data_IF_010385059719
#
_entry.id   IF_010385059719
#
_cell.length_a   1.000
_cell.length_b   1.000
_cell.length_c   1.000
_cell.angle_alpha   90.00
_cell.angle_beta   90.00
_cell.angle_gamma   90.00
#
_symmetry.space_group_name_H-M   'P 1'
#
loop_
_entity.id
_entity.type
_entity.pdbx_description
1 polymer ?
#
# COMPACT_ATOMS: atom_id res chain seq x y z
N UNK A 1 3.18 13.14 5.91
CA UNK A 1 4.70 12.99 5.20
C UNK A 1 4.74 11.43 4.35
N UNK A 2 5.87 11.05 3.01
CA UNK A 2 6.30 10.05 2.86
C UNK A 2 7.50 9.82 3.44
N UNK A 3 7.67 8.52 4.19
CA UNK A 3 8.49 8.19 4.99
C UNK A 3 8.49 6.50 4.96
N UNK A 4 9.19 5.95 5.48
CA UNK A 4 9.88 4.33 5.57
C UNK A 4 9.58 4.08 6.52
N UNK A 5 9.19 2.54 7.13
CA UNK A 5 8.58 2.22 8.60
C UNK A 5 10.05 2.49 9.70
N UNK A 6 10.98 2.88 9.49
CA UNK A 6 11.76 2.98 10.84
C UNK A 6 11.89 4.51 10.62
N UNK A 7 10.95 5.70 10.00
CA UNK A 7 10.93 6.87 10.40
C UNK A 7 9.86 6.95 11.17
N UNK A 8 8.64 6.45 10.47
CA UNK A 8 7.24 6.01 11.25
C UNK A 8 7.50 5.87 12.44
N UNK A 9 8.24 4.76 12.48
CA UNK A 9 8.35 4.28 14.45
C UNK A 9 9.42 5.07 15.42
N UNK A 10 10.09 6.04 14.74
CA UNK A 10 10.46 7.11 15.58
C UNK A 10 9.91 8.05 16.07
N UNK A 11 8.68 8.46 15.26
CA UNK A 11 7.73 9.63 15.44
C UNK A 11 6.25 8.88 15.71
N UNK A 12 6.44 7.87 16.85
CA UNK A 12 4.86 7.29 17.31
C UNK A 12 3.94 8.58 17.68
N UNK A 13 2.58 7.69 16.93
CA UNK A 13 1.41 8.90 16.97
C UNK A 13 1.51 9.71 15.54
N UNK A 14 2.20 9.97 15.19
CA UNK A 14 2.27 10.55 13.77
C UNK A 14 1.64 9.92 12.18
N UNK A 15 1.27 10.43 11.60
CA UNK A 15 0.47 10.17 10.35
C UNK A 15 1.59 10.04 9.28
N UNK A 16 1.62 9.14 8.67
CA UNK A 16 2.92 8.56 7.48
C UNK A 16 2.18 8.13 6.35
N UNK A 17 2.62 8.49 5.45
CA UNK A 17 2.82 7.68 3.71
C UNK A 17 3.72 6.93 3.54
N UNK A 18 3.78 5.46 4.06
CA UNK A 18 4.32 4.37 3.81
C UNK A 18 4.59 4.16 2.58
N UNK A 19 5.82 3.82 1.38
CA UNK A 19 5.53 3.31 0.44
C UNK A 19 6.23 1.69 0.27
N UNK A 20 5.69 1.01 -1.15
CA UNK A 20 6.36 -0.29 -0.13
C UNK A 20 5.64 -1.39 -1.45
N UNK A 21 5.64 -2.68 -1.34
CA UNK A 21 5.34 -3.48 -1.95
C UNK A 21 4.94 -4.64 -0.55
N UNK A 22 3.67 -5.14 -1.27
CA UNK A 22 3.43 -6.54 -0.41
C UNK A 22 4.37 -7.66 -0.74
N UNK A 23 4.41 -8.44 0.48
CA UNK A 23 5.45 -9.29 0.73
C UNK A 23 4.59 -9.92 0.65
N UNK A 24 4.48 -11.09 -0.55
CA UNK A 24 3.71 -12.18 -1.37
C UNK A 24 4.02 -13.59 -0.73
N UNK A 25 5.51 -13.71 -0.04
CA UNK A 25 6.30 -14.74 0.74
C UNK A 25 5.56 -14.73 1.87
N UNK A 26 4.73 -13.88 2.56
CA UNK A 26 4.22 -14.18 3.90
C UNK A 26 2.71 -14.06 3.54
N UNK A 27 2.08 -14.60 4.89
CA UNK A 27 0.59 -14.55 4.80
C UNK A 27 -0.09 -13.54 5.20
N UNK A 28 -1.30 -13.42 4.68
CA UNK A 28 -2.13 -12.37 5.01
C UNK A 28 -3.21 -12.51 5.66
N UNK A 29 -3.64 -11.90 6.57
CA UNK A 29 -4.82 -12.26 7.58
C UNK A 29 -5.89 -11.41 7.14
N UNK A 30 -7.27 -11.85 6.51
CA UNK A 30 -8.27 -11.67 6.32
C UNK A 30 -9.59 -12.46 6.95
N UNK A 31 -10.42 -11.91 7.69
CA UNK A 31 -11.88 -12.97 8.19
C UNK A 31 -12.79 -11.77 8.18
N UNK A 32 -13.60 -11.74 6.98
CA UNK A 32 -14.62 -11.14 7.45
C UNK A 32 -15.95 -11.52 8.08
N UNK A 33 -16.04 -12.69 8.64
CA UNK A 33 -16.62 -13.36 9.99
C UNK A 33 -16.24 -12.97 11.50
N UNK A 34 -15.20 -12.64 11.81
CA UNK A 34 -14.37 -12.00 13.02
C UNK A 34 -14.45 -10.49 12.72
N UNK A 35 -13.66 -9.77 11.89
CA UNK A 35 -14.04 -8.33 11.40
C UNK A 35 -13.56 -7.87 10.42
N UNK A 36 -14.75 -7.72 9.50
CA UNK A 36 -14.70 -7.06 8.25
C UNK A 36 -14.15 -5.86 7.45
N UNK A 37 -13.52 -5.28 8.83
CA UNK A 37 -12.76 -4.04 8.90
C UNK A 37 -11.66 -4.52 9.17
N UNK A 38 -10.71 -5.35 9.80
CA UNK A 38 -9.14 -5.62 9.71
C UNK A 38 -8.79 -6.62 8.78
N UNK A 39 -7.98 -5.74 8.29
CA UNK A 39 -6.46 -6.43 7.43
C UNK A 39 -5.57 -6.38 7.43
N UNK A 40 -4.53 -7.58 7.89
CA UNK A 40 -3.48 -7.76 8.37
C UNK A 40 -2.25 -8.28 7.19
N UNK A 41 -1.64 -7.61 7.04
CA UNK A 41 -0.28 -7.96 6.04
C UNK A 41 1.00 -7.59 5.93
N UNK A 42 1.56 -8.25 5.41
CA UNK A 42 3.38 -7.95 5.23
C UNK A 42 3.96 -7.08 3.86
N UNK A 43 4.51 -6.39 4.32
CA UNK A 43 4.99 -5.36 3.38
C UNK A 43 6.56 -4.96 3.46
N UNK A 44 7.15 -4.30 2.81
CA UNK A 44 8.46 -4.00 2.18
C UNK A 44 8.43 -2.89 1.74
N UNK A 45 8.82 -1.78 2.86
CA UNK A 45 9.30 -0.41 2.48
C UNK A 45 10.28 -0.33 0.97
N UNK A 46 10.65 1.12 0.76
CA UNK A 46 11.91 1.22 -0.48
C UNK A 46 13.52 0.93 0.14
N UNK A 47 13.39 1.26 1.20
CA UNK A 47 14.68 1.08 2.54
C UNK A 47 14.92 -0.28 2.52
N UNK A 48 14.09 -1.37 2.24
CA UNK A 48 14.36 -2.68 2.29
C UNK A 48 13.74 -3.30 3.40
N UNK A 49 12.72 -2.42 4.97
CA UNK A 49 12.12 -2.72 5.94
C UNK A 49 10.77 -3.33 5.69
N UNK A 50 10.81 -4.65 6.32
CA UNK A 50 9.60 -5.54 6.35
C UNK A 50 9.06 -4.97 7.66
N UNK A 51 7.76 -4.84 7.34
CA UNK A 51 6.76 -4.46 8.72
C UNK A 51 5.62 -5.16 8.42
N UNK A 52 4.70 -5.72 9.63
CA UNK A 52 3.43 -5.98 9.45
C UNK A 52 2.48 -4.88 9.51
N UNK A 53 1.71 -4.77 9.03
CA UNK A 53 0.62 -3.53 8.90
C UNK A 53 -1.11 -4.36 8.60
N UNK A 54 -1.48 -3.29 9.98
CA UNK A 54 -2.71 -3.70 10.01
C UNK A 54 -3.87 -2.59 9.26
N UNK A 55 -4.28 -2.92 8.71
CA UNK A 55 -5.47 -1.81 8.11
C UNK A 55 -6.96 -1.84 8.63
N UNK A 56 -7.52 -0.57 9.18
CA UNK A 56 -8.38 -0.73 9.51
C UNK A 56 -9.54 -0.21 8.16
N UNK A 57 -9.04 -1.03 7.49
CA UNK A 57 -10.52 -1.19 6.43
C UNK A 57 -10.84 -2.71 5.65
N UNK A 58 -11.79 -3.01 4.59
CA UNK A 58 -11.48 -4.17 4.26
C UNK A 58 -10.28 -4.66 3.54
N UNK A 59 -10.38 -5.81 2.74
CA UNK A 59 -9.12 -6.25 2.53
C UNK A 59 -9.62 -6.01 0.62
N UNK A 60 -8.58 -4.86 -0.04
CA UNK A 60 -9.02 -4.35 -1.61
C UNK A 60 -9.03 -5.64 -2.21
N UNK A 61 -10.35 -5.93 -3.46
CA UNK A 61 -10.20 -7.11 -4.13
C UNK A 61 -8.89 -7.15 -5.38
N UNK A 62 -8.44 -5.79 -5.77
CA UNK A 62 -7.23 -6.65 -6.47
C UNK A 62 -5.79 -6.07 -5.73
N UNK A 63 -5.70 -5.95 -4.28
CA UNK A 63 -4.48 -6.03 -3.20
C UNK A 63 -3.48 -6.45 -3.71
N UNK A 64 -3.63 -8.43 -3.91
CA UNK A 64 -1.89 -8.75 -4.66
C UNK A 64 -1.59 -8.16 -5.83
N UNK A 65 -2.45 -7.39 -7.08
CA UNK A 65 -2.20 -7.22 -8.27
C UNK A 65 -1.60 -5.65 -8.34
N UNK A 66 -1.03 -5.17 -7.10
CA UNK A 66 -0.26 -3.48 -7.37
C UNK A 66 0.91 -3.47 -6.82
N UNK A 67 1.44 -3.01 -7.87
CA UNK A 67 2.86 -3.23 -8.18
C UNK A 67 3.76 -2.03 -6.92
N UNK A 68 3.06 -1.38 -6.27
CA UNK A 68 2.92 -0.67 -5.17
C UNK A 68 1.88 -0.03 -4.30
N UNK A 69 2.17 -0.15 -3.13
CA UNK A 69 0.84 0.08 -2.27
C UNK A 69 1.36 1.52 -0.78
N UNK A 70 0.94 2.42 -0.78
CA UNK A 70 0.98 3.01 0.08
C UNK A 70 -0.23 3.25 0.98
N UNK A 71 0.49 3.00 2.32
CA UNK A 71 -0.55 2.69 3.60
C UNK A 71 -0.25 4.23 4.18
N UNK A 72 -1.57 4.75 4.67
CA UNK A 72 -1.67 5.90 5.36
C UNK A 72 -1.65 5.66 6.80
N UNK A 73 -0.62 5.72 7.85
CA UNK A 73 -1.24 5.31 9.25
C UNK A 73 0.08 5.89 10.14
N UNK A 74 -0.01 4.96 11.29
CA UNK A 74 0.98 5.37 12.07
C UNK A 74 1.45 4.38 13.23
N UNK A 75 3.24 4.42 13.09
CA UNK A 75 3.42 2.97 14.05
C UNK A 75 3.13 3.95 15.92
N UNK A 76 2.47 2.85 16.34
CA UNK A 76 2.35 2.42 17.59
C UNK A 76 3.92 2.35 18.07
N UNK A 77 4.48 2.47 19.88
CA UNK A 77 5.34 2.02 19.93
C UNK A 77 5.55 0.78 20.53
N UNK A 78 6.38 -0.04 19.58
CA UNK A 78 6.86 -1.07 19.77
C UNK A 78 5.85 -1.97 19.21
N UNK A 79 4.95 -1.48 17.70
CA UNK A 79 3.55 -2.46 17.32
C UNK A 79 3.62 -2.45 15.64
N UNK A 80 3.03 -2.90 15.34
CA UNK A 80 2.45 -3.46 13.95
C UNK A 80 2.14 -1.92 13.68
N UNK A 81 2.58 -1.25 12.58
CA UNK A 81 1.98 -0.16 11.39
C UNK A 81 0.50 -0.10 11.66
N UNK A 82 -0.22 0.81 12.21
CA UNK A 82 -1.99 1.09 12.31
C UNK A 82 -1.64 1.87 10.85
N UNK A 83 -2.45 1.00 9.91
CA UNK A 83 -2.73 2.02 8.73
C UNK A 83 -4.55 2.15 8.93
N UNK A 84 -4.58 3.33 8.89
CA UNK A 84 -6.24 3.80 8.42
C UNK A 84 -6.88 4.05 7.13
N UNK A 85 -5.69 4.12 5.95
CA UNK A 85 -6.02 3.73 4.54
C UNK A 85 -4.73 3.04 3.93
N UNK A 86 -5.14 2.52 2.55
CA UNK A 86 -4.22 2.58 1.61
C UNK A 86 -4.63 2.92 0.11
N UNK A 87 -3.62 2.94 -0.80
CA UNK A 87 -3.63 3.80 -1.81
C UNK A 87 -2.70 2.19 -2.63
N UNK A 88 -3.82 1.85 -3.38
CA UNK A 88 -2.97 1.17 -4.95
C UNK A 88 -2.56 1.92 -5.86
N UNK A 89 -1.26 1.69 -5.90
CA UNK A 89 -0.60 2.25 -7.64
C UNK A 89 -0.51 0.78 -8.10
N UNK A 90 -1.44 0.94 -9.51
CA UNK A 90 -1.10 -0.09 -10.42
C UNK A 90 -0.64 0.10 -11.73
N UNK A 91 0.67 -0.41 -12.37
CA UNK A 91 1.66 -0.19 -13.07
C UNK A 91 1.03 0.49 -14.69
N UNK A 92 0.87 1.92 -14.48
CA UNK A 92 0.22 2.60 -15.68
C UNK A 92 1.83 2.30 -16.49
N UNK A 93 1.68 0.96 -17.34
CA UNK A 93 2.31 0.60 -17.95
C UNK A 93 1.35 1.10 -19.81
N UNK A 94 2.04 2.14 -20.11
CA UNK A 94 1.63 2.81 -21.85
C UNK A 94 0.20 2.14 -21.96
N UNK A 95 -0.31 3.15 -22.37
CA UNK A 95 -1.51 3.91 -22.96
C UNK A 95 -0.71 4.15 -24.22
N UNK A 96 -0.63 3.95 -25.12
CA UNK A 96 -0.05 4.43 -26.59
C UNK A 96 0.34 6.04 -26.53
N UNK A 97 1.71 6.16 -26.56
CA UNK A 97 1.83 7.23 -27.65
C UNK A 97 1.97 7.02 -28.75
N UNK A 98 1.21 6.69 -29.77
CA UNK A 98 0.48 6.96 -31.16
C UNK A 98 -0.06 8.53 -31.20
N UNK A 99 0.94 9.13 -32.16
CA UNK A 99 0.21 10.39 -32.94
C UNK A 99 -0.63 9.98 -33.19
N UNK A 100 -2.01 10.74 -33.20
CA UNK A 100 -3.36 10.30 -33.68
C UNK A 100 -3.12 11.39 -35.22
N UNK A 101 -2.37 10.33 -36.13
CA UNK A 101 -2.19 11.20 -37.64
C UNK A 101 -3.47 11.87 -38.19
N UNK A 102 -3.22 12.94 -37.92
CA UNK A 102 -4.41 13.68 -38.98
C UNK A 102 -4.59 13.24 -40.61
N UNK A 103 -5.40 12.36 -40.60
CA UNK A 103 -5.73 12.10 -42.68
C UNK A 103 -7.61 12.83 -42.53
N UNK A 104 -6.90 13.66 -43.33
CA UNK A 104 -7.89 14.52 -44.39
C UNK A 104 -9.37 13.78 -44.19
N UNK A 105 -10.18 15.30 -44.36
CA UNK A 105 -11.01 15.56 -45.62
C UNK A 105 -10.86 16.84 -45.56
N UNK A 106 -10.29 17.07 -47.06
CA UNK A 106 -10.80 17.60 -48.29
C UNK A 106 -12.17 18.86 -48.14
#
# INVERSE_FOLDING_TARGET
>A
TYASFSDAAQHPGSTFHVVGKLDISKPFIYDPQTNPNLFTFYMKDREGTECKVTLGKPKPDDFERSDQIVVIGSAPDNSDFQAKDVLMKCPSKYNDGKPQEKQGAM
#
